data_IF_218408475682
#
_entry.id   IF_218408475682
#
_cell.length_a   1.000
_cell.length_b   1.000
_cell.length_c   1.000
_cell.angle_alpha   90.00
_cell.angle_beta   90.00
_cell.angle_gamma   90.00
#
_symmetry.space_group_name_H-M   'P 1'
#
loop_
_entity.id
_entity.type
_entity.pdbx_description
1 polymer ?
#
# COMPACT_ATOMS: atom_id res chain seq x y z
N UNK A 1 -36.44 -5.37 2.01
CA UNK A 1 -35.87 -3.97 1.40
C UNK A 1 -34.37 -3.75 2.49
N UNK A 2 -33.46 -4.13 2.22
CA UNK A 2 -32.20 -3.39 2.98
C UNK A 2 -31.34 -3.51 1.90
N UNK A 3 -31.12 -2.27 1.18
CA UNK A 3 -30.42 -1.70 0.06
C UNK A 3 -29.53 -1.04 0.53
N UNK A 4 -30.20 -0.11 1.66
CA UNK A 4 -29.81 1.56 2.53
C UNK A 4 -28.60 1.44 3.47
N UNK A 5 -28.45 -0.39 3.72
CA UNK A 5 -27.52 -0.17 5.27
C UNK A 5 -25.64 -0.34 4.58
N UNK A 6 -26.61 -1.05 3.06
CA UNK A 6 -25.54 -1.77 2.45
C UNK A 6 -24.15 -1.19 1.72
N UNK A 7 -25.10 -0.07 1.51
CA UNK A 7 -24.22 0.91 0.86
C UNK A 7 -23.67 2.00 1.80
N UNK A 8 -23.63 2.71 2.92
CA UNK A 8 -23.50 3.42 4.15
C UNK A 8 -22.19 2.83 4.32
N UNK A 9 -22.29 1.17 4.83
CA UNK A 9 -21.36 0.92 5.47
C UNK A 9 -20.11 0.67 4.19
N UNK A 10 -20.35 0.48 3.19
CA UNK A 10 -19.13 0.65 2.31
C UNK A 10 -18.58 2.13 1.86
N UNK A 11 -19.39 3.12 2.42
CA UNK A 11 -18.69 4.21 2.44
C UNK A 11 -18.01 5.06 3.61
N UNK A 12 -18.55 4.56 4.59
CA UNK A 12 -17.68 4.69 5.81
C UNK A 12 -16.41 3.84 5.61
N UNK A 13 -16.51 2.78 5.15
CA UNK A 13 -15.02 1.73 5.03
C UNK A 13 -13.81 2.30 3.95
N UNK A 14 -14.99 3.02 3.21
CA UNK A 14 -14.10 3.48 1.66
C UNK A 14 -13.17 5.22 2.66
N UNK A 15 -13.92 5.41 3.45
CA UNK A 15 -13.07 6.60 4.06
C UNK A 15 -12.03 6.21 5.20
N UNK A 16 -12.98 5.30 5.59
CA UNK A 16 -11.45 4.43 6.35
C UNK A 16 -10.07 4.32 5.80
N UNK A 17 -10.51 3.53 4.96
CA UNK A 17 -9.28 3.42 3.67
C UNK A 17 -8.45 4.50 3.56
N UNK A 18 -9.31 5.49 2.94
CA UNK A 18 -8.66 6.46 2.27
C UNK A 18 -7.80 6.98 2.96
N UNK A 19 -8.16 7.17 4.49
CA UNK A 19 -7.46 7.72 5.82
C UNK A 19 -6.35 6.97 6.26
N UNK A 20 -6.44 5.88 6.13
CA UNK A 20 -4.96 4.77 6.21
C UNK A 20 -4.23 5.08 5.09
N UNK A 21 -4.66 5.09 3.66
CA UNK A 21 -3.64 5.43 2.91
C UNK A 21 -3.07 6.84 3.16
N UNK A 22 -3.69 7.10 3.38
CA UNK A 22 -2.74 9.14 3.05
C UNK A 22 -2.04 9.15 4.58
N UNK A 23 -2.25 7.90 5.56
CA UNK A 23 -1.00 7.94 6.28
C UNK A 23 0.06 7.43 6.26
N UNK A 24 0.12 6.11 5.31
CA UNK A 24 0.96 5.51 4.78
C UNK A 24 2.08 6.47 3.57
N UNK A 25 1.28 7.28 2.85
CA UNK A 25 1.84 7.58 1.42
C UNK A 25 3.24 8.29 1.58
N UNK A 26 3.19 8.85 2.90
CA UNK A 26 4.85 9.54 2.89
C UNK A 26 6.25 8.60 3.28
N UNK A 27 5.72 7.23 3.60
CA UNK A 27 6.78 6.23 3.40
C UNK A 27 7.32 5.76 2.30
N UNK A 28 6.68 6.31 1.00
CA UNK A 28 6.93 6.24 -0.58
C UNK A 28 8.07 7.55 -1.21
N UNK A 29 8.90 7.05 -2.04
CA UNK A 29 8.98 8.45 -2.58
C UNK A 29 8.31 9.34 -3.25
N UNK A 30 8.52 10.80 -3.50
CA UNK A 30 7.40 11.92 -3.73
C UNK A 30 6.88 11.28 -4.83
N UNK A 31 7.64 11.18 -6.29
CA UNK A 31 6.65 10.76 -6.93
C UNK A 31 6.10 9.64 -7.19
N UNK A 32 6.22 8.30 -6.49
CA UNK A 32 5.06 6.86 -6.27
C UNK A 32 4.30 7.50 -5.45
N UNK A 33 4.09 8.89 -4.82
CA UNK A 33 2.99 9.07 -3.50
C UNK A 33 2.38 10.06 -4.46
N UNK A 34 2.50 10.38 -5.12
CA UNK A 34 1.77 11.11 -5.83
C UNK A 34 0.83 10.59 -6.99
N UNK A 35 1.80 9.56 -7.72
CA UNK A 35 0.81 8.20 -8.43
C UNK A 35 -0.17 7.47 -7.69
N UNK A 36 0.23 7.02 -6.44
CA UNK A 36 -0.56 6.25 -6.03
C UNK A 36 -1.43 7.19 -5.47
N UNK A 37 -1.48 7.87 -4.40
CA UNK A 37 -2.64 9.24 -4.32
C UNK A 37 -3.42 9.75 -5.51
N UNK A 38 -3.20 9.81 -6.52
CA UNK A 38 -3.57 10.24 -7.99
C UNK A 38 -4.50 9.14 -8.24
N UNK A 39 -4.42 7.94 -8.61
CA UNK A 39 -5.10 6.42 -8.84
C UNK A 39 -6.02 6.04 -7.82
N UNK A 40 -5.15 5.57 -7.18
CA UNK A 40 -6.01 4.77 -5.81
C UNK A 40 -6.62 5.76 -4.88
N UNK A 41 -6.78 6.80 -4.66
CA UNK A 41 -7.27 7.53 -3.88
C UNK A 41 -8.68 8.79 -4.94
N UNK A 42 -7.85 9.33 -5.62
CA UNK A 42 -8.36 10.64 -6.42
C UNK A 42 -9.24 9.71 -7.77
N UNK A 43 -9.03 8.49 -7.48
CA UNK A 43 -9.33 7.61 -9.47
C UNK A 43 -9.23 8.45 -10.78
N UNK A 44 -7.80 9.09 -10.95
CA UNK A 44 -7.58 9.97 -12.21
C UNK A 44 -7.10 8.19 -13.02
N UNK A 45 -7.33 8.29 -14.20
CA UNK A 45 -6.75 7.46 -15.02
C UNK A 45 -5.61 7.52 -15.15
N UNK A 46 -4.51 6.33 -15.76
CA UNK A 46 -3.51 6.22 -15.75
C UNK A 46 -2.59 8.13 -16.59
N UNK A 47 -3.79 7.58 -17.94
CA UNK A 47 -2.93 8.44 -18.79
C UNK A 47 -3.18 9.46 -18.52
N UNK A 48 -4.09 10.12 -17.72
CA UNK A 48 -4.15 11.33 -17.20
C UNK A 48 -2.68 11.96 -16.47
N UNK A 49 -2.44 10.93 -15.91
CA UNK A 49 -1.93 10.74 -14.82
C UNK A 49 -0.18 10.65 -15.50
N UNK A 50 -0.16 10.03 -16.40
CA UNK A 50 1.19 10.13 -17.55
C UNK A 50 1.51 11.52 -18.02
N UNK A 51 0.17 12.37 -18.63
CA UNK A 51 0.09 13.52 -18.93
C UNK A 51 0.37 14.60 -18.45
N UNK A 52 -0.06 14.72 -16.99
CA UNK A 52 0.18 15.71 -16.05
C UNK A 52 1.93 15.87 -15.19
N UNK A 53 2.28 14.38 -15.43
CA UNK A 53 3.74 14.31 -14.93
C UNK A 53 4.62 14.58 -16.15
N UNK A 54 4.18 14.55 -16.91
CA UNK A 54 5.16 14.04 -18.73
C UNK A 54 5.92 13.33 -18.22
N UNK A 55 5.70 12.08 -18.31
CA UNK A 55 6.79 10.80 -18.28
C UNK A 55 5.96 10.22 -18.90
N UNK A 56 6.08 8.53 -19.31
CA UNK A 56 5.48 7.46 -20.32
C UNK A 56 4.32 6.99 -19.39
N UNK A 57 3.43 6.64 -19.92
CA UNK A 57 2.73 5.63 -19.72
C UNK A 57 3.09 4.35 -18.75
N UNK A 58 3.91 3.98 -19.59
CA UNK A 58 4.88 2.50 -19.07
C UNK A 58 5.54 3.15 -17.45
N UNK A 59 6.08 4.30 -17.05
CA UNK A 59 7.20 4.65 -16.41
C UNK A 59 6.00 5.03 -14.84
N UNK A 60 4.94 5.46 -15.79
CA UNK A 60 3.41 5.85 -14.05
C UNK A 60 3.61 4.32 -13.86
N UNK A 61 3.10 2.90 -14.36
CA UNK A 61 2.83 1.79 -14.30
C UNK A 61 3.81 1.12 -13.06
N UNK A 62 5.03 1.32 -13.62
CA UNK A 62 6.26 1.19 -12.81
C UNK A 62 6.13 1.36 -11.29
N UNK A 63 5.89 2.67 -11.47
CA UNK A 63 5.93 3.77 -10.12
C UNK A 63 5.04 3.51 -9.16
N UNK A 64 3.33 3.23 -10.24
CA UNK A 64 2.66 2.83 -9.20
C UNK A 64 2.66 1.23 -8.56
N UNK A 65 3.59 0.28 -9.44
CA UNK A 65 3.53 -1.01 -9.02
C UNK A 65 4.43 -1.07 -7.78
N UNK A 66 5.84 -0.30 -7.49
CA UNK A 66 6.44 0.15 -6.64
C UNK A 66 5.81 0.63 -5.81
N UNK A 67 5.02 1.74 -5.90
CA UNK A 67 4.50 2.28 -4.85
C UNK A 67 3.85 1.55 -3.76
N UNK A 68 2.75 0.33 -4.99
CA UNK A 68 1.95 -0.37 -4.07
C UNK A 68 2.51 -1.56 -3.60
N UNK A 69 3.56 -2.08 -3.86
CA UNK A 69 4.47 -2.82 -3.15
C UNK A 69 5.37 -2.51 -2.15
N UNK A 70 5.51 -1.08 -1.81
CA UNK A 70 6.13 -0.70 -0.47
C UNK A 70 5.33 -0.54 0.44
N UNK A 71 3.83 -0.05 0.09
CA UNK A 71 2.57 0.33 0.67
C UNK A 71 2.22 -1.06 1.62
N UNK A 72 2.51 -2.10 0.46
CA UNK A 72 2.19 -4.32 1.26
C UNK A 72 3.42 -4.35 1.94
N UNK A 73 4.11 -3.93 1.97
CA UNK A 73 5.58 -4.81 2.45
C UNK A 73 5.63 -4.00 3.64
N UNK A 74 5.16 -2.96 3.91
CA UNK A 74 4.65 -1.85 5.27
C UNK A 74 3.36 -2.11 6.00
N UNK A 75 2.13 -2.69 5.23
CA UNK A 75 1.19 -3.02 6.04
C UNK A 75 1.54 -4.06 6.94
N UNK A 76 2.35 -5.19 5.56
CA UNK A 76 2.48 -6.58 6.23
C UNK A 76 3.44 -6.35 7.51
N UNK A 77 4.50 -5.81 7.54
CA UNK A 77 5.01 -5.36 8.53
C UNK A 77 4.25 -4.84 10.09
N UNK A 78 3.11 -4.09 9.75
CA UNK A 78 2.47 -3.34 10.91
C UNK A 78 1.49 -4.37 11.46
N UNK A 79 0.64 -5.57 10.70
CA UNK A 79 -0.15 -6.39 11.09
C UNK A 79 0.36 -7.78 11.10
N UNK A 80 1.27 -8.23 10.53
CA UNK A 80 2.46 -9.58 10.73
C UNK A 80 3.39 -8.97 11.37
N UNK A 81 3.38 -9.15 12.78
CA UNK A 81 4.31 -8.83 13.91
C UNK A 81 5.82 -9.31 13.59
N UNK A 82 6.89 -9.18 13.99
CA UNK A 82 8.19 -9.56 13.39
C UNK A 82 7.69 -11.56 14.03
N UNK A 83 8.19 -12.08 12.69
CA UNK A 83 7.79 -13.51 12.79
C UNK A 83 8.80 -14.49 13.91
N UNK A 84 7.66 -14.51 14.67
CA UNK A 84 8.26 -15.21 16.06
C UNK A 84 8.71 -16.93 15.70
N UNK A 85 9.47 -17.31 14.50
CA UNK A 85 10.11 -18.43 14.03
C UNK A 85 11.39 -17.94 13.70
N UNK A 86 11.99 -17.04 14.73
CA UNK A 86 13.82 -17.67 14.77
C UNK A 86 13.70 -19.16 14.85
N UNK A 87 14.79 -19.79 14.12
CA UNK A 87 15.15 -21.10 14.26
C UNK A 87 16.13 -21.04 15.66
N UNK A 88 15.68 -21.69 16.82
CA UNK A 88 16.62 -21.55 17.87
C UNK A 88 18.15 -22.26 17.82
N UNK A 89 18.83 -20.84 17.69
CA UNK A 89 20.13 -21.38 17.31
C UNK A 89 20.51 -22.57 17.57
N UNK A 90 21.20 -23.26 16.97
CA UNK A 90 22.19 -23.83 16.80
C UNK A 90 23.56 -24.17 17.84
N UNK A 91 23.74 -24.74 18.86
CA UNK A 91 24.50 -24.88 20.23
C UNK A 91 23.87 -25.44 21.51
N UNK A 92 24.18 -27.07 21.23
CA UNK A 92 24.65 -27.70 22.04
C UNK A 92 26.02 -28.14 21.91
N UNK A 93 26.64 -27.85 22.61
CA UNK A 93 27.98 -28.23 23.02
C UNK A 93 27.84 -29.83 23.35
N UNK A 94 29.30 -30.44 22.65
CA UNK A 94 29.56 -32.02 23.51
C UNK A 94 30.34 -31.55 24.86
N UNK A 95 30.08 -32.37 25.77
CA UNK A 95 31.35 -32.61 26.19
C UNK A 95 30.84 -34.28 26.81
N UNK A 96 32.32 -34.91 26.93
CA UNK A 96 33.15 -36.21 26.95
C UNK A 96 32.24 -37.47 26.95
#
# INVERSE_FOLDING_TARGET
MNIHQETQLDDEMKVVICDCLDLLLPILPLDQALIVRAIDLEGISLLIVAIRLEISLTEVVKRLKFGRQTLNAHIGELFVGPSQDGPTSCGYHRPH
#
